data_IF_471035553413
#
_entry.id   IF_471035553413
#
_cell.length_a   1.000
_cell.length_b   1.000
_cell.length_c   1.000
_cell.angle_alpha   90.00
_cell.angle_beta   90.00
_cell.angle_gamma   90.00
#
_symmetry.space_group_name_H-M   'P 1'
#
loop_
_entity.id
_entity.type
_entity.pdbx_description
1 polymer ?
#
# COMPACT_ATOMS: atom_id res chain seq x y z
N UNK A 1 -13.22 -16.85 -8.16
CA UNK A 1 -12.20 -15.87 -7.99
C UNK A 1 -11.29 -16.49 -6.70
N UNK A 2 -9.94 -16.25 -7.65
CA UNK A 2 -8.97 -17.00 -6.70
C UNK A 2 -8.36 -16.18 -5.78
N UNK A 3 -8.28 -16.71 -4.97
CA UNK A 3 -7.53 -15.85 -3.75
C UNK A 3 -6.02 -14.93 -3.60
N UNK A 4 -5.98 -13.99 -3.59
CA UNK A 4 -4.49 -13.18 -3.71
C UNK A 4 -3.49 -13.74 -2.81
N UNK A 5 -4.02 -13.52 -1.76
CA UNK A 5 -3.52 -13.86 -0.31
C UNK A 5 -4.21 -15.50 0.25
N UNK A 6 -3.16 -15.96 1.11
CA UNK A 6 -3.78 -16.88 2.15
C UNK A 6 -2.79 -16.71 2.93
N UNK A 7 -3.60 -16.23 4.27
CA UNK A 7 -2.42 -16.45 5.44
C UNK A 7 -3.06 -17.48 6.14
N UNK A 8 -2.60 -18.79 6.79
CA UNK A 8 -2.96 -20.15 7.50
C UNK A 8 -2.23 -20.26 8.45
N UNK A 9 -2.66 -19.88 9.77
CA UNK A 9 -2.46 -20.67 10.80
C UNK A 9 -1.66 -19.35 11.80
N UNK A 10 -1.10 -18.02 11.14
CA UNK A 10 -0.16 -17.08 11.45
C UNK A 10 -0.38 -16.58 13.12
N UNK A 11 0.57 -16.41 13.08
CA UNK A 11 1.54 -16.68 15.04
C UNK A 11 2.57 -15.06 15.18
N UNK A 12 2.29 -14.69 15.30
CA UNK A 12 3.62 -13.67 15.67
C UNK A 12 3.56 -13.22 17.04
N UNK A 13 4.55 -13.46 17.56
CA UNK A 13 4.91 -13.61 19.03
C UNK A 13 6.49 -12.66 18.75
N UNK A 14 6.57 -11.37 20.16
CA UNK A 14 7.47 -11.03 20.21
C UNK A 14 8.70 -11.28 21.05
N UNK A 15 10.04 -10.80 21.05
CA UNK A 15 10.92 -11.01 21.92
C UNK A 15 10.34 -11.27 23.92
N UNK A 16 9.56 -10.45 23.81
CA UNK A 16 9.08 -10.14 25.39
C UNK A 16 7.88 -11.24 25.43
N UNK A 17 8.07 -12.40 24.59
CA UNK A 17 7.04 -13.21 24.50
C UNK A 17 5.55 -12.66 24.38
N UNK A 18 5.08 -11.61 24.00
CA UNK A 18 4.09 -10.92 23.27
C UNK A 18 3.76 -11.45 22.46
N UNK A 19 2.39 -12.21 22.04
CA UNK A 19 1.56 -12.84 21.08
C UNK A 19 0.48 -11.42 20.46
N UNK A 20 0.78 -11.38 19.38
CA UNK A 20 0.42 -9.75 18.33
C UNK A 20 -0.68 -10.59 17.87
N UNK A 21 -0.36 -11.61 16.88
CA UNK A 21 -1.03 -12.66 16.00
C UNK A 21 -1.23 -13.88 16.84
N UNK A 22 -2.34 -14.38 17.15
CA UNK A 22 -2.99 -15.70 17.32
C UNK A 22 -3.19 -16.90 16.36
N UNK A 23 -2.47 -17.59 15.78
CA UNK A 23 -3.50 -18.18 14.62
C UNK A 23 -4.15 -18.06 13.82
N UNK A 24 -3.87 -16.64 13.45
CA UNK A 24 -4.71 -15.99 12.39
C UNK A 24 -4.69 -16.77 10.60
N UNK A 25 -6.04 -16.81 10.48
CA UNK A 25 -6.16 -17.30 8.88
C UNK A 25 -7.23 -16.63 8.14
N UNK A 26 -6.73 -15.71 7.07
CA UNK A 26 -7.24 -14.87 6.20
C UNK A 26 -7.42 -15.22 4.71
N UNK A 27 -7.75 -15.10 3.79
CA UNK A 27 -8.21 -15.21 2.39
C UNK A 27 -8.78 -14.14 2.27
N UNK A 28 -7.72 -13.54 1.26
CA UNK A 28 -8.11 -12.22 0.45
C UNK A 28 -8.44 -12.62 -0.99
N UNK A 29 -9.17 -12.08 -1.86
CA UNK A 29 -9.46 -12.62 -3.12
C UNK A 29 -8.81 -11.69 -3.67
N UNK A 30 -8.96 -11.63 -5.51
CA UNK A 30 -8.72 -10.82 -6.81
C UNK A 30 -9.21 -9.89 -6.71
N UNK A 31 -9.15 -8.32 -6.86
CA UNK A 31 -10.06 -7.36 -6.78
C UNK A 31 -10.78 -6.88 -6.01
N UNK A 32 -10.33 -7.37 -4.90
CA UNK A 32 -11.30 -6.87 -3.47
C UNK A 32 -10.42 -5.98 -3.12
N UNK A 33 -11.54 -5.04 -2.52
CA UNK A 33 -10.77 -4.05 -1.45
C UNK A 33 -11.35 -4.04 0.32
N UNK A 34 -10.44 -4.17 1.09
CA UNK A 34 -10.56 -5.13 2.03
C UNK A 34 -9.77 -4.43 3.24
N UNK A 35 -10.82 -4.01 4.38
CA UNK A 35 -10.62 -3.23 5.27
C UNK A 35 -10.32 -3.81 6.71
N UNK A 36 -9.04 -3.67 7.01
CA UNK A 36 -8.94 -4.00 9.06
C UNK A 36 -9.11 -2.93 9.76
N UNK A 37 -10.12 -3.28 9.81
CA UNK A 37 -10.50 -1.81 11.52
C UNK A 37 -9.68 -2.55 12.65
N UNK A 38 -9.81 -1.71 13.83
CA UNK A 38 -10.03 -2.21 15.21
C UNK A 38 -8.70 -1.09 15.60
N UNK A 39 -9.33 -1.29 17.21
CA UNK A 39 -8.31 -0.68 17.99
C UNK A 39 -6.37 -0.55 17.91
N UNK A 40 -5.20 0.54 18.02
CA UNK A 40 -4.59 0.22 17.77
C UNK A 40 -3.74 -0.59 18.69
N UNK A 41 -2.81 -1.34 18.64
CA UNK A 41 -2.09 -2.57 19.19
C UNK A 41 -2.97 -4.54 18.75
N UNK A 42 -4.11 -3.93 17.96
CA UNK A 42 -4.58 -5.41 17.62
C UNK A 42 -3.97 -6.27 16.80
N UNK A 43 -3.08 -5.71 16.18
CA UNK A 43 -2.50 -6.74 14.92
C UNK A 43 -2.62 -6.15 13.89
N UNK A 44 -3.53 -5.03 13.20
CA UNK A 44 -3.72 -4.87 11.66
C UNK A 44 -2.43 -4.42 11.24
N UNK A 45 -1.62 -3.51 11.75
CA UNK A 45 -0.18 -2.76 10.78
C UNK A 45 0.48 -4.37 11.08
N UNK A 46 0.78 -4.93 11.95
CA UNK A 46 1.39 -6.48 12.33
C UNK A 46 1.21 -6.98 11.23
N UNK A 47 -0.04 -7.69 10.21
CA UNK A 47 -0.68 -8.70 9.81
C UNK A 47 -0.12 -7.76 8.06
N UNK A 48 -0.33 -6.37 7.97
CA UNK A 48 0.15 -5.56 6.89
C UNK A 48 1.56 -6.07 6.47
N UNK A 49 2.62 -5.71 8.00
CA UNK A 49 4.35 -5.88 7.65
C UNK A 49 4.14 -7.35 7.52
N UNK A 50 3.71 -8.65 7.72
CA UNK A 50 3.89 -9.68 7.18
C UNK A 50 3.32 -9.85 5.49
N UNK A 51 2.25 -9.85 5.28
CA UNK A 51 1.85 -9.55 3.69
C UNK A 51 3.19 -9.04 2.82
N UNK A 52 3.78 -7.75 3.37
CA UNK A 52 4.64 -7.01 2.85
C UNK A 52 6.30 -7.75 2.70
N UNK A 53 6.24 -8.27 3.37
CA UNK A 53 7.51 -8.90 3.86
C UNK A 53 8.62 -8.15 4.85
N UNK A 54 8.09 -7.29 5.76
CA UNK A 54 8.97 -6.55 6.35
C UNK A 54 8.92 -6.90 7.82
N UNK A 55 8.05 -7.92 8.39
CA UNK A 55 8.06 -8.86 9.15
C UNK A 55 7.79 -10.53 8.53
N UNK A 56 8.60 -11.61 9.43
CA UNK A 56 8.54 -12.67 9.56
C UNK A 56 7.58 -13.24 10.27
N UNK A 57 6.23 -14.21 9.88
CA UNK A 57 5.44 -15.09 11.13
C UNK A 57 6.60 -16.37 11.95
N UNK A 58 5.92 -16.09 13.12
CA UNK A 58 7.02 -17.23 14.12
C UNK A 58 6.31 -18.07 13.30
N UNK A 59 5.03 -18.34 13.17
CA UNK A 59 4.91 -19.75 12.65
C UNK A 59 3.57 -19.32 11.58
N UNK A 60 3.25 -20.57 11.04
CA UNK A 60 2.19 -20.52 9.55
C UNK A 60 3.05 -20.27 8.65
N UNK A 61 1.91 -20.17 7.44
CA UNK A 61 2.55 -19.62 6.05
C UNK A 61 1.73 -18.89 5.47
N UNK A 62 2.47 -17.84 4.84
CA UNK A 62 1.96 -16.72 3.83
C UNK A 62 1.72 -17.26 2.25
N UNK A 63 0.32 -17.13 1.67
CA UNK A 63 0.52 -17.44 0.07
C UNK A 63 0.45 -16.46 -0.62
N UNK A 64 0.66 -15.78 -1.41
CA UNK A 64 0.64 -14.77 -2.18
C UNK A 64 0.30 -15.74 -3.92
N UNK A 65 -0.67 -15.67 -4.90
CA UNK A 65 -1.30 -16.18 -5.84
C UNK A 65 -1.00 -17.59 -6.00
N UNK A 66 -1.54 -18.33 -4.92
CA UNK A 66 -0.87 -19.32 -4.80
C UNK A 66 0.31 -19.98 -4.66
N UNK A 67 1.31 -19.29 -4.67
CA UNK A 67 2.79 -19.19 -4.43
C UNK A 67 3.23 -19.23 -3.02
N UNK A 68 3.69 -19.81 -1.91
CA UNK A 68 4.25 -19.82 -0.48
C UNK A 68 5.49 -18.70 -0.65
N UNK A 69 5.02 -17.64 0.02
CA UNK A 69 6.28 -16.41 0.22
C UNK A 69 7.07 -16.06 1.32
N UNK A 70 6.86 -16.85 2.31
CA UNK A 70 7.66 -16.83 3.52
C UNK A 70 8.86 -16.80 3.08
N UNK A 71 9.75 -16.09 3.70
CA UNK A 71 11.26 -16.00 4.00
C UNK A 71 11.28 -14.98 1.98
N UNK A 72 10.23 -14.71 1.62
CA UNK A 72 10.82 -13.53 0.43
C UNK A 72 10.59 -12.38 0.90
N UNK A 73 12.33 -11.38 1.26
CA UNK A 73 12.08 -10.26 1.10
C UNK A 73 11.12 -8.78 0.30
N UNK A 74 11.13 -8.12 0.62
CA UNK A 74 9.74 -7.25 0.18
C UNK A 74 9.83 -7.02 -1.26
N UNK A 75 11.28 -6.81 -1.50
CA UNK A 75 11.43 -6.18 -3.25
C UNK A 75 11.00 -7.24 -4.00
N UNK A 76 11.19 -8.48 -3.36
CA UNK A 76 10.84 -9.84 -4.58
C UNK A 76 9.19 -9.99 -4.48
N UNK A 77 8.36 -9.47 -3.39
CA UNK A 77 7.03 -9.80 -3.47
C UNK A 77 6.53 -8.57 -4.55
N UNK A 78 5.32 -9.10 -5.40
CA UNK A 78 4.49 -8.14 -6.19
C UNK A 78 3.58 -7.39 -5.55
N UNK A 79 3.78 -6.55 -4.42
CA UNK A 79 3.06 -5.68 -3.52
C UNK A 79 3.65 -4.69 -2.97
N UNK A 80 2.87 -3.72 -3.27
CA UNK A 80 3.47 -2.08 -2.33
C UNK A 80 2.51 -1.53 -1.87
N UNK A 81 3.52 -1.26 -0.54
CA UNK A 81 2.94 -0.24 0.71
C UNK A 81 2.87 1.15 0.36
N UNK A 82 2.32 1.74 0.76
CA UNK A 82 1.95 3.12 1.42
C UNK A 82 1.76 3.36 2.99
N UNK A 83 2.65 3.76 3.40
CA UNK A 83 3.10 3.69 4.92
C UNK A 83 2.32 5.41 5.21
N UNK A 84 1.70 5.30 6.26
CA UNK A 84 1.27 6.47 7.04
C UNK A 84 1.64 7.88 7.15
N UNK A 85 2.87 7.74 7.00
CA UNK A 85 3.71 9.10 6.60
C UNK A 85 4.35 9.37 5.36
N UNK A 86 3.69 8.24 4.37
CA UNK A 86 3.82 8.27 2.88
C UNK A 86 4.91 8.16 2.40
N UNK A 87 6.72 8.13 3.58
CA UNK A 87 7.67 8.01 3.06
C UNK A 87 8.45 8.13 1.50
N UNK A 88 7.93 9.59 1.26
CA UNK A 88 8.60 9.72 -0.28
C UNK A 88 9.92 10.41 0.17
N UNK A 89 10.89 10.52 -1.05
CA UNK A 89 12.24 11.04 -0.77
C UNK A 89 12.35 12.62 -1.27
N UNK A 90 12.43 12.86 0.20
CA UNK A 90 12.58 14.60 0.05
C UNK A 90 13.81 15.03 -0.49
N UNK A 91 14.67 14.35 -1.07
CA UNK A 91 15.98 14.76 -2.23
C UNK A 91 15.06 14.87 -3.19
N UNK A 92 14.32 13.94 -3.30
CA UNK A 92 13.40 14.03 -4.95
C UNK A 92 12.30 14.95 -5.39
N UNK A 93 11.62 15.44 -6.45
CA UNK A 93 11.40 15.64 -7.08
C UNK A 93 9.73 14.67 -6.96
N UNK A 94 8.49 15.57 -7.70
CA UNK A 94 7.33 14.35 -7.71
C UNK A 94 7.79 13.16 -8.66
N UNK A 95 8.39 13.71 -9.96
CA UNK A 95 8.24 12.61 -11.06
C UNK A 95 9.72 11.55 -11.23
N UNK A 96 10.86 11.91 -9.60
CA UNK A 96 11.57 11.51 -9.61
C UNK A 96 11.11 10.47 -8.25
N UNK A 97 10.51 10.69 -7.00
CA UNK A 97 9.54 9.91 -6.33
C UNK A 97 8.83 8.68 -6.62
N UNK A 98 7.83 9.12 -7.79
CA UNK A 98 7.36 8.37 -9.14
C UNK A 98 8.12 7.14 -9.67
N UNK A 99 9.25 7.63 -10.25
CA UNK A 99 9.82 6.96 -11.30
C UNK A 99 11.16 6.38 -10.50
N UNK A 100 10.88 6.18 -9.46
CA UNK A 100 12.39 5.88 -8.59
C UNK A 100 12.32 4.32 -8.93
N UNK A 101 10.88 3.20 -8.58
CA UNK A 101 11.13 1.81 -8.53
C UNK A 101 11.24 1.31 -10.30
N UNK A 102 10.88 2.28 -11.00
CA UNK A 102 10.92 1.75 -12.75
C UNK A 102 12.23 1.90 -12.69
N UNK A 103 12.89 2.69 -12.37
CA UNK A 103 14.37 2.98 -12.64
C UNK A 103 15.28 1.85 -12.01
N UNK A 104 15.05 1.24 -10.93
CA UNK A 104 15.40 0.16 -9.84
C UNK A 104 15.19 -0.64 -10.91
N UNK A 105 13.82 -1.06 -11.35
CA UNK A 105 13.69 -2.35 -12.22
C UNK A 105 14.39 -2.28 -13.93
N UNK A 106 15.47 -1.26 -14.14
CA UNK A 106 15.87 -0.80 -15.58
C UNK A 106 14.86 -0.44 -16.39
N UNK A 107 13.78 -0.06 -15.84
CA UNK A 107 12.68 0.39 -17.03
C UNK A 107 13.63 1.44 -17.97
N UNK A 108 13.19 1.49 -19.70
CA UNK A 108 13.32 2.86 -20.34
C UNK A 108 13.08 3.88 -19.70
N UNK A 109 13.77 4.99 -19.96
CA UNK A 109 13.30 6.40 -19.33
C UNK A 109 12.32 6.87 -20.60
N UNK A 110 12.04 6.30 -21.44
CA UNK A 110 10.97 6.55 -22.52
C UNK A 110 9.35 5.80 -21.99
N UNK A 111 9.63 4.48 -21.36
CA UNK A 111 8.44 4.12 -20.78
C UNK A 111 7.84 4.85 -19.35
N UNK A 112 9.05 4.65 -18.90
CA UNK A 112 9.43 6.04 -17.34
C UNK A 112 8.36 6.90 -17.63
N UNK A 113 8.67 7.63 -18.66
CA UNK A 113 7.87 9.35 -18.52
C UNK A 113 6.71 8.72 -19.02
N UNK A 114 6.19 7.56 -19.70
CA UNK A 114 4.85 7.61 -20.22
C UNK A 114 4.41 7.00 -19.03
N UNK A 115 4.42 6.12 -18.39
CA UNK A 115 3.93 5.81 -17.22
C UNK A 115 3.58 6.40 -15.91
N UNK A 116 5.14 7.42 -15.62
CA UNK A 116 4.92 8.48 -14.79
C UNK A 116 3.98 9.50 -14.96
N UNK A 117 3.98 9.58 -16.34
CA UNK A 117 2.83 10.62 -16.90
C UNK A 117 1.51 10.36 -16.69
N UNK A 118 1.30 9.19 -16.88
CA UNK A 118 -0.39 8.38 -16.95
C UNK A 118 -0.59 8.73 -15.17
N UNK A 119 0.50 8.25 -14.38
CA UNK A 119 0.25 8.37 -13.01
C UNK A 119 -0.36 9.77 -12.39
N UNK A 120 0.35 11.00 -13.06
CA UNK A 120 -0.28 11.88 -12.37
C UNK A 120 -1.49 12.82 -13.04
N UNK A 121 -1.55 12.08 -13.94
CA UNK A 121 -2.91 12.46 -14.72
C UNK A 121 -3.96 11.68 -13.63
N UNK A 122 -3.80 10.18 -13.11
CA UNK A 122 -4.64 9.30 -12.30
C UNK A 122 -4.42 9.93 -11.03
N UNK A 123 -3.92 10.35 -10.59
CA UNK A 123 -3.91 11.40 -9.05
C UNK A 123 -4.42 12.45 -9.53
N UNK A 124 -4.37 12.76 -10.35
CA UNK A 124 -4.56 14.54 -10.44
C UNK A 124 -3.72 15.79 -10.08
N UNK A 125 -2.50 15.22 -10.31
CA UNK A 125 -1.66 16.52 -10.35
C UNK A 125 -0.07 16.58 -11.58
N UNK A 126 -1.12 16.29 -12.64
CA UNK A 126 -0.42 16.96 -14.07
C UNK A 126 0.22 18.82 -13.80
N UNK A 127 1.13 18.84 -14.30
CA UNK A 127 2.18 20.02 -14.24
C UNK A 127 2.75 20.11 -12.79
N UNK A 128 2.57 19.06 -11.91
CA UNK A 128 3.64 18.89 -10.51
C UNK A 128 4.96 18.23 -10.62
N UNK A 129 5.21 17.62 -11.48
CA UNK A 129 6.47 16.68 -12.38
C UNK A 129 7.96 17.15 -11.78
N UNK A 130 7.81 18.27 -11.44
CA UNK A 130 9.61 18.86 -10.86
C UNK A 130 9.49 20.08 -9.72
N UNK A 131 8.38 19.52 -9.04
CA UNK A 131 7.99 20.33 -7.53
C UNK A 131 8.64 19.39 -6.43
N UNK A 132 9.29 19.69 -5.82
CA UNK A 132 9.25 19.33 -4.58
C UNK A 132 8.69 18.89 -3.90
N UNK A 133 8.57 17.64 -2.96
CA UNK A 133 7.77 16.82 -2.69
C UNK A 133 7.48 18.05 -0.87
N UNK A 134 8.57 18.28 -0.54
CA UNK A 134 8.26 19.11 0.93
C UNK A 134 7.57 20.56 0.59
N UNK A 135 7.26 21.04 -0.34
CA UNK A 135 6.37 21.69 -0.83
C UNK A 135 4.72 21.87 -1.41
N UNK A 136 4.58 20.04 -1.42
CA UNK A 136 3.31 19.62 -1.15
C UNK A 136 2.81 20.13 0.34
N UNK A 137 0.98 20.03 -0.22
CA UNK A 137 -0.08 19.72 1.13
C UNK A 137 0.04 18.31 1.33
N UNK A 138 -0.46 18.22 2.27
CA UNK A 138 -0.32 16.68 2.54
C UNK A 138 -0.76 15.79 2.06
N UNK A 139 -2.31 15.98 1.38
CA UNK A 139 -3.11 15.40 0.55
C UNK A 139 -2.57 15.07 -1.03
N UNK A 140 -1.50 16.36 -1.30
CA UNK A 140 -1.13 16.08 -2.67
C UNK A 140 0.67 15.21 -2.47
N UNK A 141 0.95 15.00 -1.13
CA UNK A 141 2.48 14.15 -0.52
C UNK A 141 1.70 12.60 -0.61
N UNK A 142 0.64 12.76 -0.29
CA UNK A 142 -0.32 11.47 0.08
C UNK A 142 -0.25 11.08 -1.80
N UNK A 143 -1.15 11.66 -2.58
CA UNK A 143 -1.34 11.36 -4.01
C UNK A 143 0.02 10.93 -4.38
N UNK A 144 1.10 11.68 -4.67
CA UNK A 144 2.79 11.33 -5.03
C UNK A 144 3.02 9.75 -4.59
N UNK A 145 2.40 9.61 -2.82
CA UNK A 145 3.02 8.30 -2.85
C UNK A 145 2.18 7.13 -3.17
N UNK A 146 1.13 7.19 -2.98
CA UNK A 146 0.13 6.46 -4.21
C UNK A 146 0.13 6.06 -5.47
N UNK A 147 0.44 7.06 -6.15
CA UNK A 147 1.63 6.80 -7.59
C UNK A 147 2.29 6.50 -7.81
N UNK A 148 3.71 6.45 -6.83
CA UNK A 148 4.62 5.98 -6.97
C UNK A 148 4.59 4.20 -6.34
N UNK A 149 3.64 3.98 -5.77
CA UNK A 149 3.52 2.41 -5.39
C UNK A 149 2.75 1.82 -6.65
N UNK A 150 1.82 2.46 -7.31
CA UNK A 150 0.78 2.01 -8.47
C UNK A 150 1.88 2.10 -10.05
N UNK A 151 2.81 2.69 -10.23
CA UNK A 151 3.57 2.84 -11.27
C UNK A 151 4.35 1.89 -11.82
N UNK A 152 4.01 1.00 -10.28
CA UNK A 152 5.07 -0.59 -10.66
C UNK A 152 4.13 -1.52 -11.51
N UNK A 153 2.82 -1.45 -11.22
CA UNK A 153 1.98 -2.35 -11.46
C UNK A 153 1.85 -4.01 -10.35
N UNK A 154 1.36 -3.09 -8.89
CA UNK A 154 1.60 -4.09 -8.05
C UNK A 154 0.49 -5.15 -8.24
N UNK A 155 0.32 -6.32 -8.01
CA UNK A 155 -1.20 -7.16 -7.99
C UNK A 155 -2.03 -6.76 -6.86
N UNK A 156 -1.18 -6.35 -5.60
CA UNK A 156 -1.96 -5.72 -4.24
C UNK A 156 -1.57 -4.42 -4.30
N UNK A 157 -2.12 -3.73 -3.27
CA UNK A 157 -1.92 -2.47 -2.68
C UNK A 157 -2.23 -2.56 -0.82
N UNK A 158 -1.00 -2.59 -0.11
CA UNK A 158 -1.21 -2.27 1.24
C UNK A 158 -1.32 -0.81 1.54
N UNK A 159 -2.04 -0.06 2.47
CA UNK A 159 -2.52 1.26 3.05
C UNK A 159 -2.66 1.30 4.26
N UNK A 160 -0.88 1.69 4.95
CA UNK A 160 -1.38 1.64 6.57
C UNK A 160 -1.66 2.78 7.16
N UNK A 161 -2.77 3.03 7.45
CA UNK A 161 -3.34 4.22 7.65
C UNK A 161 -3.45 5.60 6.83
N UNK A 162 -3.48 5.47 5.58
CA UNK A 162 -2.94 6.25 4.69
C UNK A 162 -3.70 7.53 4.50
N UNK A 163 -4.62 7.70 5.33
CA UNK A 163 -5.14 9.10 5.21
C UNK A 163 -5.43 9.75 6.85
N UNK A 164 -4.99 9.16 7.76
CA UNK A 164 -5.34 9.37 9.58
C UNK A 164 -4.59 11.12 9.29
N UNK A 165 -3.39 11.19 8.79
CA UNK A 165 -2.76 12.59 8.66
C UNK A 165 -3.31 13.73 8.10
N UNK A 166 -4.59 13.71 7.75
CA UNK A 166 -5.77 14.34 6.64
C UNK A 166 -7.02 14.98 7.74
N UNK A 167 -7.17 16.31 7.65
CA UNK A 167 -8.49 16.89 7.58
C UNK A 167 -9.73 16.17 6.90
N UNK A 168 -10.79 16.28 7.92
CA UNK A 168 -11.72 15.73 7.62
C UNK A 168 -12.26 15.64 6.18
N UNK A 169 -12.21 17.23 5.41
CA UNK A 169 -12.59 17.36 4.09
C UNK A 169 -11.97 16.32 2.88
N UNK A 170 -10.57 16.94 3.45
CA UNK A 170 -9.64 16.39 2.64
C UNK A 170 -9.26 14.64 2.75
N UNK A 171 -9.57 14.35 3.53
CA UNK A 171 -10.36 12.52 3.85
C UNK A 171 -10.71 12.01 3.40
N UNK A 172 -12.41 12.77 3.15
CA UNK A 172 -13.42 12.65 1.90
C UNK A 172 -13.38 12.11 0.66
N UNK A 173 -12.32 13.07 0.40
CA UNK A 173 -12.42 13.31 -0.98
C UNK A 173 -11.27 12.48 -1.45
N UNK A 174 -10.10 12.09 -0.57
CA UNK A 174 -9.42 10.77 -0.84
C UNK A 174 -9.56 10.11 -0.58
N UNK A 175 -10.88 9.28 0.26
CA UNK A 175 -11.55 7.92 -0.10
C UNK A 175 -12.51 7.88 -1.43
N UNK A 176 -12.71 8.73 -1.73
CA UNK A 176 -13.13 9.04 -3.08
C UNK A 176 -12.77 7.93 -4.04
N UNK A 177 -11.19 8.92 -4.36
CA UNK A 177 -10.10 9.13 -5.35
C UNK A 177 -9.88 7.01 -5.11
N UNK A 178 -9.69 6.79 -4.10
CA UNK A 178 -9.34 5.67 -3.41
C UNK A 178 -10.12 4.61 -4.43
N UNK A 179 -11.10 4.44 -3.87
CA UNK A 179 -12.39 4.18 -4.58
C UNK A 179 -12.35 3.97 -6.14
N UNK A 180 -11.99 4.93 -6.58
CA UNK A 180 -12.55 4.89 -7.82
C UNK A 180 -11.20 4.18 -9.08
N UNK A 181 -9.58 4.51 -7.82
CA UNK A 181 -8.07 4.14 -8.55
C UNK A 181 -8.56 2.66 -8.55
N UNK A 182 -9.08 2.03 -7.82
CA UNK A 182 -8.94 0.51 -7.20
C UNK A 182 -9.32 -0.12 -8.55
N UNK A 183 -11.02 0.44 -8.85
CA UNK A 183 -12.22 -0.02 -9.66
C UNK A 183 -11.50 0.39 -10.92
N UNK A 184 -10.70 1.36 -11.53
CA UNK A 184 -10.43 1.81 -12.78
C UNK A 184 -9.24 0.81 -13.06
N UNK A 185 -8.39 0.31 -11.98
CA UNK A 185 -7.24 -0.63 -12.34
C UNK A 185 -7.33 -2.01 -11.71
N UNK A 186 -8.86 -2.33 -11.58
CA UNK A 186 -9.44 -3.70 -10.59
C UNK A 186 -7.80 -3.89 -10.10
N UNK A 187 -7.26 -3.48 -8.89
CA UNK A 187 -6.92 -3.79 -8.12
C UNK A 187 -7.08 -4.40 -7.05
N UNK A 188 -6.37 -5.41 -5.93
CA UNK A 188 -6.37 -5.57 -4.70
C UNK A 188 -6.14 -5.00 -3.69
N UNK A 189 -7.07 -3.96 -3.03
CA UNK A 189 -6.29 -3.15 -1.71
C UNK A 189 -7.01 -3.89 -0.34
N UNK A 190 -5.78 -4.00 0.17
CA UNK A 190 -5.70 -4.12 1.92
C UNK A 190 -5.50 -2.65 2.22
N UNK A 191 -6.29 -2.04 3.04
CA UNK A 191 -6.59 -0.61 4.07
C UNK A 191 -7.00 -1.03 5.63
N UNK A 192 -6.16 0.10 6.11
CA UNK A 192 -5.60 -0.41 7.36
C UNK A 192 -6.66 0.86 7.80
N UNK A 193 -7.52 0.98 9.08
CA UNK A 193 -7.88 2.31 9.66
C UNK A 193 -8.26 1.40 11.21
N UNK A 194 -8.46 2.89 12.03
CA UNK A 194 -9.15 2.87 13.31
C UNK A 194 -10.14 3.87 13.15
N UNK A 195 -10.51 4.56 11.60
CA UNK A 195 -11.79 4.98 12.33
C UNK A 195 -12.74 4.12 11.37
N UNK A 196 -14.10 3.82 11.92
CA UNK A 196 -15.16 3.29 11.86
C UNK A 196 -15.78 3.83 10.36
N UNK A 197 -15.95 5.30 10.29
CA UNK A 197 -16.58 5.78 9.30
C UNK A 197 -15.39 5.65 7.90
N UNK A 198 -14.48 5.72 7.95
CA UNK A 198 -13.70 5.28 6.29
C UNK A 198 -14.06 3.87 6.25
N UNK A 199 -13.84 2.63 7.74
CA UNK A 199 -13.80 1.62 7.36
C UNK A 199 -15.58 0.73 6.21
N UNK A 200 -16.35 2.09 6.86
CA UNK A 200 -18.04 1.60 6.06
C UNK A 200 -18.14 2.10 5.10
N UNK A 201 -17.32 3.06 4.51
CA UNK A 201 -17.45 4.21 3.14
C UNK A 201 -16.17 3.52 2.13
N UNK A 202 -15.34 2.63 2.59
CA UNK A 202 -14.45 1.97 2.09
C UNK A 202 -14.59 0.67 1.73
#
# INVERSE_FOLDING_TARGET
MNNIINLKNIVVEFEDGERILKNINLDIKEKEFVTFLGPSGCGKTTTLRIIAGFLEPTSGDIFFDGQRINGLPPHKRNVNTVFQRYALFPHLNVYENIAFGLRVKKVSEKEIVRRVGEMLEMVNLKGFEKRSVNRLSGGQQQRVAIARALVNHPKLLLLDEPLGALDLKLRKEMQIELRRIQQELELTFVYVTHDQEEALTM
#
